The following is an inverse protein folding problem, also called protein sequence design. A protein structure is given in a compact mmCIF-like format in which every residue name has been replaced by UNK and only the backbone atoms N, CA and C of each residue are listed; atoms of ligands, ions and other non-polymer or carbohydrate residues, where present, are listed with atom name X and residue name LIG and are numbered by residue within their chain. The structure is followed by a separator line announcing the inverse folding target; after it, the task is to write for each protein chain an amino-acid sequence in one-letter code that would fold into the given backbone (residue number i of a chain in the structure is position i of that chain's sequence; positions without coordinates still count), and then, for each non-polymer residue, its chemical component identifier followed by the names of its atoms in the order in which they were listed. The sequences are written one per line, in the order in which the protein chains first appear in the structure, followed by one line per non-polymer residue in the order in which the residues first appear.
data_IF_264472470325
#
_entry.id   IF_264472470325
#
_cell.length_a   1.000
_cell.length_b   1.000
_cell.length_c   1.000
_cell.angle_alpha   90.00
_cell.angle_beta   90.00
_cell.angle_gamma   90.00
#
_symmetry.space_group_name_H-M   'P 1'
#
loop_
_entity.id
_entity.type
_entity.pdbx_description
1 polymer ?
#
# COMPACT_ATOMS: atom_id res chain seq x y z
N UNK A 1 50.61 5.13 8.13
CA UNK A 1 49.62 6.17 7.30
C UNK A 1 48.88 4.85 6.71
N UNK A 2 48.84 3.61 6.00
CA UNK A 2 47.53 3.18 5.92
C UNK A 2 46.55 2.27 6.80
N UNK A 3 47.06 2.39 7.99
CA UNK A 3 46.12 1.42 8.77
C UNK A 3 45.04 2.64 8.93
N UNK A 4 45.26 3.73 9.44
CA UNK A 4 44.59 4.78 9.45
C UNK A 4 43.09 5.19 8.30
N UNK A 5 43.59 5.03 6.71
CA UNK A 5 43.01 4.75 5.67
C UNK A 5 41.82 4.35 6.12
N UNK A 6 42.74 2.47 5.96
CA UNK A 6 41.96 0.95 5.97
C UNK A 6 40.54 1.98 7.09
N UNK A 7 40.78 1.80 8.40
CA UNK A 7 39.97 1.98 9.73
C UNK A 7 38.70 3.19 9.05
N UNK A 8 39.24 4.24 8.26
CA UNK A 8 38.57 5.36 8.19
C UNK A 8 37.21 5.11 7.37
N UNK A 9 38.03 4.41 6.25
CA UNK A 9 37.05 3.59 5.29
C UNK A 9 36.29 3.25 5.29
N UNK A 10 36.47 1.92 6.44
CA UNK A 10 35.54 1.07 7.14
C UNK A 10 34.22 1.66 7.95
N UNK A 11 34.73 2.45 8.54
CA UNK A 11 34.18 3.38 9.12
C UNK A 11 32.74 4.44 8.51
N UNK A 12 33.43 5.00 7.24
CA UNK A 12 32.63 5.27 6.27
C UNK A 12 31.43 4.71 5.78
N UNK A 13 31.96 3.45 5.40
CA UNK A 13 31.06 2.34 5.07
C UNK A 13 30.13 1.23 5.69
N UNK A 14 30.44 2.04 6.93
CA UNK A 14 29.74 1.16 7.77
C UNK A 14 28.28 2.18 8.08
N UNK A 15 29.48 3.60 8.21
CA UNK A 15 27.84 4.89 8.38
C UNK A 15 26.85 4.78 7.27
N UNK A 16 27.51 4.74 5.90
CA UNK A 16 26.59 5.35 5.08
C UNK A 16 25.73 3.57 4.61
N UNK A 17 25.57 2.56 5.42
CA UNK A 17 24.74 1.36 5.50
C UNK A 17 23.97 1.84 6.30
N UNK A 18 24.18 1.85 7.93
CA UNK A 18 23.30 2.36 8.68
C UNK A 18 22.47 3.02 8.36
N UNK A 19 23.07 4.59 7.93
CA UNK A 19 22.07 5.76 7.01
C UNK A 19 20.99 5.03 6.02
N UNK A 20 21.36 4.40 5.40
CA UNK A 20 20.42 3.37 4.16
C UNK A 20 19.53 2.50 4.86
N UNK A 21 19.98 2.18 6.11
CA UNK A 21 18.99 1.40 6.67
C UNK A 21 17.96 2.32 7.33
N UNK A 22 18.26 3.46 8.07
CA UNK A 22 17.72 4.15 9.12
C UNK A 22 16.82 4.88 8.14
N UNK A 23 17.46 4.99 6.55
CA UNK A 23 16.49 5.98 5.80
C UNK A 23 15.17 4.80 4.89
N UNK A 24 15.58 3.74 5.05
CA UNK A 24 14.30 2.74 4.55
C UNK A 24 13.57 2.54 5.51
N UNK A 25 14.20 2.50 6.61
CA UNK A 25 13.37 2.08 7.91
C UNK A 25 12.16 3.55 8.15
N UNK A 26 12.40 4.55 8.00
CA UNK A 26 12.33 6.08 7.87
C UNK A 26 10.57 5.89 7.20
N UNK A 27 10.42 5.04 6.42
CA UNK A 27 8.89 4.80 5.96
C UNK A 27 8.24 4.29 7.14
N UNK A 28 7.85 5.50 7.78
CA UNK A 28 6.90 4.62 9.23
C UNK A 28 5.99 4.12 8.45
N UNK A 29 5.40 2.44 8.64
CA UNK A 29 4.15 2.20 8.39
C UNK A 29 3.50 2.91 9.17
N UNK A 30 2.16 3.72 8.65
CA UNK A 30 1.53 4.26 9.67
C UNK A 30 0.06 2.71 9.03
N UNK A 31 -0.22 2.72 10.44
CA UNK A 31 -1.59 1.59 10.25
C UNK A 31 -2.35 2.89 9.76
N UNK A 32 -3.11 2.35 8.38
CA UNK A 32 -4.32 3.03 7.97
C UNK A 32 -5.74 2.40 8.01
N UNK A 33 -5.82 1.34 8.69
CA UNK A 33 -6.91 0.88 9.65
C UNK A 33 -7.55 1.65 9.38
N UNK A 34 -8.62 1.94 9.05
CA UNK A 34 -10.44 2.26 9.20
C UNK A 34 -11.18 1.58 9.59
N UNK A 35 -12.20 1.64 10.72
CA UNK A 35 -12.93 0.73 11.62
C UNK A 35 -14.14 0.81 10.42
N UNK A 36 -14.71 -0.77 10.02
CA UNK A 36 -15.81 -0.94 9.73
C UNK A 36 -16.44 -0.43 10.43
N UNK A 37 -17.90 0.24 9.86
CA UNK A 37 -18.21 0.37 8.42
C UNK A 37 -17.78 2.17 8.21
N UNK A 38 -17.18 2.33 8.53
CA UNK A 38 -16.46 3.84 8.30
C UNK A 38 -15.41 3.98 7.55
N UNK A 39 -14.96 2.56 7.10
CA UNK A 39 -13.79 2.46 6.18
C UNK A 39 -14.74 2.87 4.47
N UNK A 40 -14.12 3.09 2.91
CA UNK A 40 -14.15 3.76 2.35
C UNK A 40 -15.18 2.92 1.25
N UNK A 41 -15.26 2.90 0.04
CA UNK A 41 -15.65 2.33 -0.65
C UNK A 41 -15.09 2.28 -1.97
N UNK A 42 -15.71 1.11 -2.67
CA UNK A 42 -14.62 1.05 -4.01
C UNK A 42 -15.58 1.10 -5.29
N UNK A 43 -15.68 2.49 -6.31
CA UNK A 43 -16.65 2.09 -7.74
C UNK A 43 -15.76 1.89 -8.75
N UNK A 44 -16.16 0.79 -8.93
CA UNK A 44 -15.20 -0.01 -10.45
C UNK A 44 -15.79 0.49 -11.57
N UNK A 45 -15.35 1.37 -12.11
CA UNK A 45 -15.58 1.89 -13.71
C UNK A 45 -15.58 1.48 -14.79
N UNK A 46 -14.63 0.20 -14.42
CA UNK A 46 -13.97 -0.41 -15.44
C UNK A 46 -14.66 -1.94 -15.54
N UNK A 47 -14.26 -2.45 -17.15
CA UNK A 47 -14.22 -3.68 -17.43
C UNK A 47 -13.46 -4.80 -16.97
N UNK A 48 -12.32 -4.79 -15.34
CA UNK A 48 -12.14 -5.71 -15.02
C UNK A 48 -12.67 -5.84 -13.93
N UNK A 49 -11.99 -7.18 -13.20
CA UNK A 49 -12.21 -7.63 -11.85
C UNK A 49 -11.15 -6.84 -10.73
N UNK A 50 -11.43 -6.68 -9.87
CA UNK A 50 -10.58 -6.18 -8.91
C UNK A 50 -10.43 -7.13 -8.25
N UNK A 51 -9.33 -7.17 -7.69
CA UNK A 51 -9.22 -8.35 -6.44
C UNK A 51 -9.01 -7.51 -5.20
N UNK A 52 -9.84 -7.48 -3.95
CA UNK A 52 -9.46 -6.82 -2.96
C UNK A 52 -9.33 -7.70 -1.91
N UNK A 53 -9.19 -7.05 -0.78
CA UNK A 53 -8.72 -7.86 0.86
C UNK A 53 -9.30 -6.78 1.77
N UNK A 54 -9.43 -8.20 2.93
CA UNK A 54 -9.51 -7.95 4.40
C UNK A 54 -9.37 -8.95 5.44
N UNK A 55 -9.31 -8.54 6.78
CA UNK A 55 -8.74 -9.54 7.74
C UNK A 55 -9.66 -10.95 7.98
N UNK A 56 -10.82 -10.42 7.77
CA UNK A 56 -11.93 -11.41 8.05
C UNK A 56 -12.41 -12.84 6.79
N UNK A 57 -12.18 -12.13 5.83
CA UNK A 57 -12.61 -12.98 4.50
C UNK A 57 -11.27 -13.29 3.44
N UNK A 58 -10.02 -12.55 3.78
CA UNK A 58 -8.68 -12.66 3.10
C UNK A 58 -9.13 -11.96 1.50
N UNK A 59 -8.78 -12.74 0.51
CA UNK A 59 -9.01 -12.27 -1.10
C UNK A 59 -10.41 -12.58 -1.44
N UNK A 60 -11.12 -11.41 -1.80
CA UNK A 60 -12.24 -11.82 -2.58
C UNK A 60 -12.39 -10.49 -3.74
N UNK A 61 -13.09 -10.88 -5.23
CA UNK A 61 -13.11 -9.98 -5.96
C UNK A 61 -14.38 -8.88 -6.17
N UNK A 62 -14.03 -8.21 -6.30
CA UNK A 62 -15.27 -7.05 -7.27
C UNK A 62 -15.45 -7.07 -8.70
N UNK A 63 -16.55 -7.28 -9.01
CA UNK A 63 -17.04 -7.05 -10.35
C UNK A 63 -16.78 -6.57 -11.58
N UNK A 64 -16.78 -6.66 -12.46
CA UNK A 64 -16.87 -5.76 -13.51
C UNK A 64 -17.56 -4.36 -13.53
N UNK A 65 -17.69 -3.15 -13.69
CA UNK A 65 -18.78 -2.22 -13.04
C UNK A 65 -19.55 -2.18 -12.01
N UNK A 66 -19.37 -2.77 -10.63
CA UNK A 66 -20.08 -2.77 -9.45
C UNK A 66 -19.01 -2.30 -8.62
N UNK A 67 -19.73 -2.38 -7.54
CA UNK A 67 -19.26 -1.27 -6.56
C UNK A 67 -19.16 -2.36 -4.64
N UNK A 68 -18.48 -1.76 -3.81
CA UNK A 68 -17.88 -2.56 -2.80
C UNK A 68 -19.43 -2.40 -1.89
N UNK A 69 -19.67 -3.78 -1.36
CA UNK A 69 -20.73 -3.78 -0.33
C UNK A 69 -20.57 -3.19 0.90
N UNK A 70 -21.43 -2.61 1.65
CA UNK A 70 -21.38 -1.97 2.67
C UNK A 70 -21.18 -3.36 3.84
N UNK A 71 -21.40 -4.18 3.45
CA UNK A 71 -21.61 -5.29 4.12
C UNK A 71 -20.47 -6.72 4.57
N UNK A 72 -18.94 -5.78 3.57
CA UNK A 72 -17.87 -6.54 3.61
C UNK A 72 -17.05 -5.62 4.57
N UNK A 73 -16.23 -5.84 4.94
CA UNK A 73 -14.76 -4.48 5.23
C UNK A 73 -13.93 -4.89 4.14
N UNK A 74 -13.13 -3.89 3.45
CA UNK A 74 -12.33 -3.54 2.71
C UNK A 74 -11.04 -2.50 3.64
N UNK A 75 -9.53 -3.09 3.41
CA UNK A 75 -8.92 -2.63 3.87
C UNK A 75 -7.55 -2.40 2.74
N UNK A 76 -7.62 -3.23 1.55
CA UNK A 76 -6.88 -3.20 0.38
C UNK A 76 -7.62 -3.48 -1.13
N UNK A 77 -7.21 -2.70 -1.60
CA UNK A 77 -7.43 -3.00 -3.16
C UNK A 77 -6.16 -3.15 -3.73
N UNK A 78 -5.85 -4.53 -4.86
CA UNK A 78 -4.94 -4.75 -5.94
C UNK A 78 -5.36 -4.12 -7.04
N UNK A 79 -4.44 -2.63 -7.59
CA UNK A 79 -4.59 -2.05 -9.17
C UNK A 79 -4.36 -2.62 -10.01
N UNK A 80 -5.26 -3.19 -10.77
CA UNK A 80 -5.27 -4.37 -12.13
C UNK A 80 -4.21 -3.68 -12.93
N UNK A 81 -3.75 -2.34 -13.00
CA UNK A 81 -2.94 -1.59 -14.45
C UNK A 81 -1.55 -1.87 -13.78
N UNK A 82 -1.02 -1.73 -12.32
CA UNK A 82 0.23 -1.79 -11.77
C UNK A 82 0.84 -2.54 -10.53
N UNK A 83 -0.16 -3.63 -9.96
CA UNK A 83 -0.13 -4.51 -9.24
C UNK A 83 -0.14 -3.97 -7.83
N UNK A 84 -0.04 -2.83 -8.00
CA UNK A 84 -0.10 -2.24 -6.20
C UNK A 84 -1.14 -2.33 -5.75
N UNK A 85 -0.91 -2.44 -4.10
CA UNK A 85 -2.22 -2.27 -3.03
C UNK A 85 -2.45 -1.29 -2.60
N UNK A 86 -3.23 -0.75 -2.76
CA UNK A 86 -4.32 0.80 -2.24
C UNK A 86 -4.89 -0.07 -0.83
N UNK A 87 -4.24 0.80 0.52
CA UNK A 87 -4.57 0.80 1.71
C UNK A 87 -5.93 1.96 1.72
N UNK A 88 -7.15 1.22 1.94
CA UNK A 88 -8.41 1.90 1.78
C UNK A 88 -8.45 2.39 3.55
N UNK A 89 -8.86 4.18 3.27
CA UNK A 89 -9.77 4.54 4.70
C UNK A 89 -10.65 5.00 4.55
N UNK A 90 -11.13 6.34 4.81
CA UNK A 90 -12.48 6.70 4.72
C UNK A 90 -13.12 7.01 3.33
N UNK A 91 -12.25 7.05 2.20
CA UNK A 91 -12.53 7.24 0.98
C UNK A 91 -13.28 6.73 -0.17
N UNK A 92 -13.57 7.52 -0.97
CA UNK A 92 -14.20 6.52 -2.23
C UNK A 92 -13.01 6.50 -3.23
N UNK A 93 -12.67 4.95 -3.57
CA UNK A 93 -11.66 4.50 -4.39
C UNK A 93 -12.40 4.30 -5.44
N UNK A 94 -11.73 5.52 -6.71
CA UNK A 94 -12.42 4.93 -8.03
C UNK A 94 -11.66 4.14 -9.15
N UNK A 95 -12.32 3.22 -9.71
CA UNK A 95 -11.42 2.04 -10.69
C UNK A 95 -11.75 3.09 -12.21
N UNK A 96 -11.12 3.52 -12.67
CA UNK A 96 -10.78 4.30 -13.98
C UNK A 96 -11.19 3.08 -15.06
N UNK A 97 -12.07 3.63 -16.17
CA UNK A 97 -11.85 2.09 -17.22
C UNK A 97 -10.75 1.58 -17.98
N UNK A 98 -9.36 2.26 -17.59
CA UNK A 98 -8.05 1.49 -17.92
C UNK A 98 -7.54 0.61 -17.29
N UNK A 99 -8.18 0.79 -15.65
CA UNK A 99 -8.12 -0.17 -14.93
C UNK A 99 -6.90 0.58 -13.70
N UNK A 100 -6.39 1.95 -13.97
CA UNK A 100 -6.27 2.56 -12.58
C UNK A 100 -6.71 2.87 -11.68
N UNK A 101 -6.29 3.49 -10.33
CA UNK A 101 -6.89 3.66 -9.31
C UNK A 101 -6.70 5.45 -9.30
N UNK A 102 -8.08 6.33 -8.86
CA UNK A 102 -8.48 7.94 -9.11
C UNK A 102 -8.72 7.51 -7.33
N UNK A 103 -7.64 8.98 -6.61
CA UNK A 103 -8.05 8.64 -5.09
C UNK A 103 -7.70 7.73 -4.05
N UNK A 104 -6.75 6.96 -4.47
CA UNK A 104 -5.73 6.30 -3.57
C UNK A 104 -4.68 7.05 -2.96
N UNK A 105 -4.96 7.16 -1.49
CA UNK A 105 -4.66 8.27 -0.72
C UNK A 105 -3.04 7.44 -0.22
N UNK A 106 -2.94 6.58 -0.31
CA UNK A 106 -1.64 5.50 -0.28
C UNK A 106 -1.79 3.98 -0.45
N UNK A 107 -0.18 3.53 -1.20
CA UNK A 107 -0.25 2.25 -1.51
C UNK A 107 1.07 1.47 -0.78
N UNK A 108 0.38 0.07 -0.51
CA UNK A 108 1.37 -0.38 0.76
C UNK A 108 2.09 -1.24 -0.21
N UNK A 109 3.32 -2.21 -0.12
CA UNK A 109 3.69 -3.17 -0.40
C UNK A 109 3.38 -4.33 -0.50
N UNK A 110 2.41 -4.87 0.38
CA UNK A 110 1.08 -5.88 -0.23
C UNK A 110 -0.17 -5.88 0.70
N UNK A 111 -1.18 -6.56 0.61
CA UNK A 111 -2.31 -6.14 1.43
C UNK A 111 -1.79 -6.69 2.70
N UNK A 112 -2.57 -6.50 3.78
CA UNK A 112 -2.76 -6.88 5.61
C UNK A 112 -1.13 -6.10 6.25
N UNK A 113 -0.65 -4.65 4.97
CA UNK A 113 0.54 -4.48 5.52
C UNK A 113 0.13 -3.07 5.86
N UNK A 114 0.55 -2.11 6.76
CA UNK A 114 0.46 -0.57 6.66
C UNK A 114 0.60 -0.14 5.46
N UNK A 115 0.47 1.60 5.63
CA UNK A 115 0.28 2.41 4.24
C UNK A 115 2.00 2.60 4.75
N UNK A 116 2.83 2.99 2.95
CA UNK A 116 3.88 3.77 3.17
C UNK A 116 3.45 5.21 2.69
N UNK A 117 3.83 6.23 3.87
CA UNK A 117 3.52 7.47 3.55
C UNK A 117 5.21 7.70 3.61
N UNK A 118 5.32 8.46 2.15
CA UNK A 118 6.67 9.30 1.90
C UNK A 118 7.14 10.72 2.66
#
# INVERSE_FOLDING_TARGET
MKIRIVVLSSLLIITLAITAVFVIQQERERDGHWPWPLNGQIINNSNLIITVWDDDHGNYTLGAQQRSSKALDIDHALEPSTGRWCKLGAHTLIVNPDGRFANCSCYSLSKGRPCIQF
#
